data_IF_054076282250
#
_entry.id   IF_054076282250
#
_cell.length_a   1.000
_cell.length_b   1.000
_cell.length_c   1.000
_cell.angle_alpha   90.00
_cell.angle_beta   90.00
_cell.angle_gamma   90.00
#
_symmetry.space_group_name_H-M   'P 1'
#
loop_
_entity.id
_entity.type
_entity.pdbx_description
1 polymer ?
#
# COMPACT_ATOMS: atom_id res chain seq x y z
N UNK A 1 -30.97 77.11 16.91
CA UNK A 1 -29.64 76.28 16.88
C UNK A 1 -30.14 74.68 16.85
N UNK A 2 -29.59 74.01 15.71
CA UNK A 2 -29.91 72.39 15.45
C UNK A 2 -30.42 71.49 16.21
N UNK A 3 -31.73 70.93 15.68
CA UNK A 3 -31.71 69.21 16.06
C UNK A 3 -31.16 68.38 15.59
N UNK A 4 -31.11 66.87 16.28
CA UNK A 4 -31.29 65.62 16.11
C UNK A 4 -30.17 65.09 16.54
N UNK A 5 -30.78 63.75 17.60
CA UNK A 5 -31.37 62.56 17.30
C UNK A 5 -30.92 61.63 18.25
N UNK A 6 -31.67 60.86 19.26
CA UNK A 6 -30.72 59.64 20.11
C UNK A 6 -30.62 58.32 19.47
N UNK A 7 -29.59 57.66 19.10
CA UNK A 7 -29.61 56.11 19.33
C UNK A 7 -28.27 55.63 19.23
N UNK A 8 -27.61 55.85 20.41
CA UNK A 8 -25.69 54.94 20.58
C UNK A 8 -26.26 53.63 21.65
N UNK A 9 -26.93 52.89 20.37
CA UNK A 9 -27.35 51.28 20.77
C UNK A 9 -25.96 50.15 20.29
N UNK A 10 -25.52 49.95 20.91
CA UNK A 10 -24.09 48.99 20.83
C UNK A 10 -25.17 47.48 20.49
N UNK A 11 -24.45 47.08 18.66
CA UNK A 11 -25.41 46.26 18.41
C UNK A 11 -24.18 44.99 18.31
N UNK A 12 -24.50 44.16 18.86
CA UNK A 12 -22.74 43.12 18.41
C UNK A 12 -23.44 42.98 16.93
N UNK A 13 -21.73 43.10 16.38
CA UNK A 13 -21.77 42.04 14.81
C UNK A 13 -21.53 40.87 14.78
N UNK A 14 -23.13 40.42 14.76
CA UNK A 14 -22.79 38.82 14.42
C UNK A 14 -22.16 38.67 12.92
N UNK A 15 -20.95 38.33 12.91
CA UNK A 15 -20.22 38.22 11.75
C UNK A 15 -20.90 36.94 11.30
N UNK A 16 -21.11 36.58 10.61
CA UNK A 16 -21.74 35.07 9.48
C UNK A 16 -20.75 34.79 8.75
N UNK A 17 -19.94 34.57 9.13
CA UNK A 17 -19.41 33.50 7.80
C UNK A 17 -19.48 32.23 7.32
N UNK A 18 -19.96 32.88 6.05
CA UNK A 18 -20.53 32.06 5.03
C UNK A 18 -19.26 31.10 4.75
N UNK A 19 -19.39 29.79 4.94
CA UNK A 19 -18.06 29.02 4.41
C UNK A 19 -18.15 28.80 2.54
N UNK A 20 -17.48 30.00 1.30
CA UNK A 20 -17.79 29.15 0.32
C UNK A 20 -16.97 27.94 0.08
N UNK A 21 -17.93 27.08 0.35
CA UNK A 21 -17.45 25.77 -0.45
C UNK A 21 -17.20 26.02 -1.78
N UNK A 22 -15.98 26.34 -2.16
CA UNK A 22 -15.69 25.96 -3.41
C UNK A 22 -16.17 24.07 -4.30
N UNK A 23 -16.38 24.35 -5.21
CA UNK A 23 -17.07 23.10 -6.07
C UNK A 23 -15.90 23.02 -6.57
N UNK A 24 -15.24 21.79 -5.84
CA UNK A 24 -14.06 21.06 -6.64
C UNK A 24 -14.71 20.23 -7.81
N UNK A 25 -14.48 20.16 -8.80
CA UNK A 25 -14.67 19.48 -10.05
C UNK A 25 -13.97 18.28 -9.92
N UNK A 26 -14.73 17.25 -9.69
CA UNK A 26 -14.06 15.96 -9.46
C UNK A 26 -13.70 15.00 -11.12
N UNK A 27 -14.33 15.76 -12.09
CA UNK A 27 -14.09 14.90 -13.43
C UNK A 27 -13.05 15.64 -14.16
N UNK A 28 -11.73 15.22 -14.32
CA UNK A 28 -10.71 14.77 -15.02
C UNK A 28 -11.01 14.16 -16.53
N UNK A 29 -11.51 14.48 -17.34
CA UNK A 29 -11.74 13.69 -18.65
C UNK A 29 -10.12 12.68 -18.60
N UNK A 30 -10.21 11.66 -18.33
CA UNK A 30 -9.21 10.27 -19.06
C UNK A 30 -9.00 10.83 -20.35
N UNK A 31 -8.20 11.56 -20.93
CA UNK A 31 -8.30 11.43 -22.10
C UNK A 31 -7.29 10.67 -22.74
N UNK A 32 -8.09 9.59 -23.74
CA UNK A 32 -7.19 9.03 -24.74
C UNK A 32 -5.48 8.27 -24.26
N UNK A 33 -5.87 7.24 -23.75
CA UNK A 33 -4.40 6.51 -24.01
C UNK A 33 -4.70 4.90 -22.97
N UNK A 34 -6.03 4.55 -22.66
CA UNK A 34 -5.83 3.30 -21.99
C UNK A 34 -5.81 2.38 -22.76
N UNK A 35 -4.49 1.51 -22.84
CA UNK A 35 -4.26 0.09 -23.27
C UNK A 35 -4.95 -0.74 -22.38
N UNK A 36 -6.27 -1.16 -23.05
CA UNK A 36 -7.50 -1.66 -22.30
C UNK A 36 -6.27 -3.59 -22.17
N UNK A 37 -6.74 -4.11 -20.95
CA UNK A 37 -6.05 -5.34 -20.90
C UNK A 37 -6.41 -6.52 -22.06
N UNK A 38 -7.50 -6.05 -23.10
CA UNK A 38 -7.50 -7.10 -23.94
C UNK A 38 -7.29 -6.24 -25.57
N UNK A 39 -6.27 -5.14 -25.06
CA UNK A 39 -5.99 -4.78 -26.43
C UNK A 39 -3.57 -5.49 -26.11
N UNK A 40 -3.35 -6.35 -25.74
CA UNK A 40 -2.34 -6.59 -25.35
C UNK A 40 -2.46 -8.42 -25.76
N UNK A 41 -1.74 -8.13 -27.26
CA UNK A 41 -1.58 -9.57 -27.85
C UNK A 41 -0.69 -10.89 -26.96
N UNK A 42 -0.84 -11.91 -27.48
CA UNK A 42 -0.13 -12.59 -26.31
C UNK A 42 1.19 -12.79 -27.03
N UNK A 43 1.71 -12.08 -28.07
CA UNK A 43 2.86 -11.87 -28.46
C UNK A 43 3.94 -11.09 -27.61
N UNK A 44 3.06 -9.73 -27.17
CA UNK A 44 3.43 -8.75 -25.94
C UNK A 44 3.52 -8.88 -24.92
N UNK A 45 2.10 -10.08 -24.72
CA UNK A 45 2.84 -10.57 -22.89
C UNK A 45 3.81 -11.64 -23.31
N UNK A 46 4.48 -12.36 -23.83
CA UNK A 46 5.32 -12.95 -24.05
C UNK A 46 6.61 -12.22 -23.95
N UNK A 47 6.54 -11.06 -25.20
CA UNK A 47 7.62 -10.10 -24.39
C UNK A 47 8.36 -9.49 -23.36
N UNK A 48 6.93 -9.25 -22.98
CA UNK A 48 7.18 -8.10 -21.61
C UNK A 48 7.77 -9.69 -20.70
N UNK A 49 7.29 -10.50 -20.43
CA UNK A 49 7.30 -11.69 -19.49
C UNK A 49 8.34 -12.16 -19.62
N UNK A 50 9.28 -11.97 -21.07
CA UNK A 50 10.46 -12.08 -21.27
C UNK A 50 11.77 -11.77 -20.87
N UNK A 51 11.49 -10.37 -20.60
CA UNK A 51 12.04 -9.09 -19.85
C UNK A 51 11.93 -9.52 -17.90
N UNK A 52 11.27 -10.53 -17.30
CA UNK A 52 11.04 -10.98 -16.39
C UNK A 52 12.55 -11.77 -15.62
N UNK A 53 12.87 -11.67 -14.94
CA UNK A 53 14.24 -12.76 -14.48
C UNK A 53 13.79 -13.42 -13.61
N UNK A 54 13.29 -14.67 -13.59
CA UNK A 54 12.51 -15.86 -13.22
C UNK A 54 13.00 -16.41 -12.17
N UNK A 55 14.32 -16.57 -12.55
CA UNK A 55 15.39 -16.93 -11.31
C UNK A 55 15.36 -16.08 -9.97
N UNK A 56 15.40 -14.64 -10.41
CA UNK A 56 15.63 -14.16 -9.17
C UNK A 56 14.45 -13.71 -8.89
N UNK A 57 13.04 -13.68 -9.36
CA UNK A 57 12.32 -13.70 -9.07
C UNK A 57 12.07 -14.53 -7.98
N UNK A 58 12.33 -15.82 -8.13
CA UNK A 58 11.60 -17.31 -7.61
C UNK A 58 13.08 -17.13 -5.93
N UNK A 59 14.31 -16.80 -6.51
CA UNK A 59 14.70 -16.95 -5.27
C UNK A 59 14.67 -15.79 -4.23
N UNK A 60 14.32 -14.53 -4.63
CA UNK A 60 13.62 -13.39 -3.92
C UNK A 60 11.98 -13.63 -3.09
N UNK A 61 11.54 -14.65 -4.09
CA UNK A 61 10.33 -15.21 -3.11
C UNK A 61 10.77 -15.87 -1.84
N UNK A 62 11.27 -17.25 -2.16
CA UNK A 62 11.45 -17.95 -1.09
C UNK A 62 12.50 -17.32 -0.01
N UNK A 63 13.44 -16.72 -0.56
CA UNK A 63 14.39 -15.44 0.92
C UNK A 63 13.71 -14.84 1.59
N UNK A 64 12.36 -14.10 0.93
CA UNK A 64 11.25 -13.46 2.06
C UNK A 64 10.51 -14.56 2.75
N UNK A 65 10.68 -15.98 2.16
CA UNK A 65 9.52 -17.05 3.14
C UNK A 65 10.60 -17.20 4.43
N UNK A 66 11.72 -17.22 4.94
CA UNK A 66 12.68 -17.58 6.14
C UNK A 66 11.83 -16.54 7.41
N UNK A 67 11.03 -15.36 6.32
CA UNK A 67 10.41 -15.13 8.19
C UNK A 67 9.17 -15.22 7.93
N UNK A 68 8.42 -15.87 8.89
CA UNK A 68 7.08 -16.41 9.07
C UNK A 68 7.22 -18.30 8.83
N UNK A 69 8.21 -18.66 8.17
CA UNK A 69 8.15 -19.96 8.12
C UNK A 69 6.67 -21.04 8.79
N UNK A 70 6.05 -21.62 8.18
CA UNK A 70 4.76 -22.53 8.77
C UNK A 70 5.24 -24.01 8.80
N UNK A 71 4.65 -24.61 9.01
CA UNK A 71 4.39 -26.40 9.01
C UNK A 71 5.42 -26.86 7.91
N UNK A 72 5.94 -27.66 8.26
CA UNK A 72 6.77 -28.49 6.82
C UNK A 72 5.84 -29.80 6.55
N UNK A 73 5.75 -30.00 5.66
CA UNK A 73 4.82 -31.54 4.80
C UNK A 73 6.37 -32.11 4.26
N UNK A 74 7.44 -31.42 3.96
CA UNK A 74 7.99 -32.32 3.20
C UNK A 74 9.56 -32.47 3.40
N UNK A 75 10.21 -32.84 2.76
CA UNK A 75 11.90 -32.77 3.01
C UNK A 75 12.26 -31.64 1.61
N UNK A 76 12.21 -30.87 1.04
CA UNK A 76 12.38 -30.15 0.24
C UNK A 76 12.04 -28.79 0.65
N UNK A 77 13.33 -27.75 0.11
CA UNK A 77 13.44 -26.74 0.84
C UNK A 77 12.16 -25.60 1.36
N UNK A 78 11.60 -26.10 0.33
CA UNK A 78 10.23 -25.00 -0.33
C UNK A 78 9.04 -25.79 0.56
N UNK A 79 9.56 -27.12 0.97
CA UNK A 79 8.02 -28.03 1.16
C UNK A 79 7.08 -27.62 2.71
N UNK A 80 7.15 -26.28 2.69
CA UNK A 80 6.81 -25.71 3.87
C UNK A 80 5.75 -24.24 3.87
N UNK A 81 4.41 -24.41 4.52
CA UNK A 81 3.68 -22.99 4.56
C UNK A 81 4.28 -21.72 4.88
N UNK A 82 3.54 -21.01 5.32
CA UNK A 82 3.90 -19.70 6.00
C UNK A 82 3.01 -18.84 7.02
N UNK A 83 3.17 -18.33 7.74
CA UNK A 83 2.69 -17.83 8.84
C UNK A 83 3.19 -16.55 9.72
N UNK A 84 2.99 -15.61 9.06
CA UNK A 84 3.41 -14.29 8.71
C UNK A 84 2.04 -13.30 9.03
N UNK A 85 1.57 -13.31 10.47
CA UNK A 85 0.33 -12.64 10.65
C UNK A 85 0.95 -11.00 10.65
N UNK A 86 0.30 -10.20 10.29
CA UNK A 86 0.28 -8.46 10.22
C UNK A 86 0.71 -8.42 11.51
N UNK A 87 1.56 -7.01 11.53
CA UNK A 87 1.96 -6.61 12.54
C UNK A 87 3.33 -7.21 13.23
N UNK A 88 3.56 -8.39 13.04
CA UNK A 88 4.57 -9.31 13.79
C UNK A 88 5.64 -8.68 13.76
N UNK A 89 6.60 -9.53 14.04
CA UNK A 89 7.81 -8.99 14.29
C UNK A 89 8.43 -9.96 12.50
N UNK A 90 8.04 -10.82 12.64
CA UNK A 90 8.09 -11.63 10.63
C UNK A 90 7.72 -10.23 9.56
N UNK A 91 6.57 -9.76 9.74
CA UNK A 91 5.95 -8.77 8.86
C UNK A 91 6.52 -7.80 9.11
N UNK A 92 7.30 -7.01 10.12
CA UNK A 92 8.27 -5.88 10.11
C UNK A 92 9.45 -6.57 9.32
N UNK A 93 10.08 -7.99 9.59
CA UNK A 93 11.45 -7.89 8.73
C UNK A 93 11.15 -8.35 7.17
N UNK A 94 9.88 -8.48 6.64
CA UNK A 94 9.29 -8.30 5.13
C UNK A 94 9.65 -6.83 4.88
N UNK A 95 8.85 -6.42 5.58
CA UNK A 95 8.43 -4.83 5.28
C UNK A 95 9.72 -4.31 5.13
N UNK A 96 10.54 -4.10 5.96
CA UNK A 96 12.17 -3.80 6.04
C UNK A 96 13.13 -4.19 4.99
N UNK A 97 12.86 -5.61 4.75
CA UNK A 97 13.51 -5.82 3.47
C UNK A 97 12.58 -5.34 2.15
N UNK A 98 11.70 -5.26 2.12
CA UNK A 98 10.57 -4.32 0.76
C UNK A 98 11.16 -3.07 0.71
N UNK A 99 10.93 -2.09 1.67
CA UNK A 99 11.61 -1.14 2.01
C UNK A 99 13.25 -0.61 1.34
N UNK A 100 14.12 -1.52 2.12
CA UNK A 100 15.50 -1.65 1.37
C UNK A 100 15.77 -1.60 0.21
N UNK A 101 15.14 -3.02 -0.45
CA UNK A 101 15.37 -3.44 -1.99
C UNK A 101 14.47 -2.49 -2.48
N UNK A 102 13.25 -1.78 -2.78
CA UNK A 102 13.06 -0.83 -3.70
C UNK A 102 13.52 0.23 -3.40
N UNK A 103 14.01 1.03 -2.32
CA UNK A 103 14.91 1.78 -2.07
C UNK A 103 16.96 2.01 -3.18
N UNK A 104 17.46 0.40 -2.54
CA UNK A 104 18.46 0.49 -3.38
C UNK A 104 18.27 0.34 -5.28
N UNK A 105 17.15 -0.07 -5.35
CA UNK A 105 16.06 0.35 -7.22
C UNK A 105 16.23 1.66 -7.52
N UNK A 106 16.33 2.60 -6.53
CA UNK A 106 16.00 4.09 -6.95
C UNK A 106 14.62 4.43 -6.41
N UNK A 107 13.23 3.72 -5.87
CA UNK A 107 12.18 3.94 -5.48
C UNK A 107 12.26 5.64 -4.33
N UNK A 108 11.32 6.09 -4.53
CA UNK A 108 10.92 7.05 -3.34
C UNK A 108 9.93 6.13 -2.84
N UNK A 109 10.31 5.81 -0.96
CA UNK A 109 9.51 5.38 -0.39
C UNK A 109 8.59 6.13 0.22
N UNK A 110 7.55 5.61 0.82
CA UNK A 110 6.37 6.45 1.40
C UNK A 110 5.46 5.40 2.11
N UNK A 111 5.04 5.81 3.55
CA UNK A 111 4.07 4.97 4.58
C UNK A 111 3.59 5.36 4.79
N UNK A 112 2.30 5.28 5.01
CA UNK A 112 0.66 6.00 5.63
C UNK A 112 0.53 6.03 7.00
N UNK A 113 -0.36 6.59 7.24
CA UNK A 113 -0.80 6.14 9.11
C UNK A 113 -1.14 4.93 9.66
N UNK A 114 -1.79 4.19 8.29
CA UNK A 114 -2.36 2.93 8.20
C UNK A 114 -1.12 1.61 8.24
N UNK A 115 -0.16 2.46 7.96
CA UNK A 115 1.19 0.90 7.36
C UNK A 115 1.20 0.77 5.63
N UNK A 116 0.44 1.31 5.55
CA UNK A 116 0.82 0.89 3.83
C UNK A 116 1.76 1.45 3.03
N UNK A 117 2.37 1.36 2.41
CA UNK A 117 3.82 0.76 1.82
C UNK A 117 3.63 1.30 0.39
N UNK A 118 4.28 2.32 0.22
CA UNK A 118 4.10 2.89 -1.37
C UNK A 118 5.80 3.04 -1.73
N UNK A 119 6.35 2.37 -2.80
CA UNK A 119 7.32 2.14 -3.25
C UNK A 119 7.25 2.87 -4.79
N UNK A 120 7.38 4.12 -4.50
CA UNK A 120 7.18 5.14 -6.30
C UNK A 120 8.77 4.93 -6.93
N UNK A 121 8.84 4.67 -8.34
CA UNK A 121 9.78 4.65 -9.04
C UNK A 121 9.68 5.88 -10.10
N UNK A 122 10.56 6.87 -10.20
CA UNK A 122 9.86 7.88 -10.98
C UNK A 122 10.07 7.81 -12.21
N UNK A 123 9.27 8.34 -12.94
CA UNK A 123 8.71 8.24 -14.26
C UNK A 123 9.32 8.86 -15.09
N UNK A 124 9.60 8.92 -16.57
CA UNK A 124 9.97 9.80 -17.20
C UNK A 124 9.05 11.26 -17.83
N UNK A 125 7.72 11.36 -16.99
CA UNK A 125 7.27 12.51 -16.63
C UNK A 125 6.40 12.34 -15.90
N UNK A 126 6.31 13.78 -15.28
CA UNK A 126 5.48 13.99 -14.28
C UNK A 126 3.96 13.69 -14.58
N UNK A 127 3.39 12.40 -13.35
CA UNK A 127 1.76 12.42 -13.81
C UNK A 127 1.34 11.13 -13.21
N UNK A 128 -0.66 11.22 -12.99
CA UNK A 128 -0.87 10.21 -12.14
C UNK A 128 -0.01 8.78 -11.67
N UNK A 129 0.02 7.77 -10.96
CA UNK A 129 1.06 7.04 -10.70
C UNK A 129 -0.04 5.80 -11.23
N UNK A 130 0.42 4.78 -11.98
CA UNK A 130 0.17 3.23 -12.55
C UNK A 130 1.12 2.54 -11.13
N UNK A 131 -0.48 2.02 -10.28
CA UNK A 131 -0.05 1.22 -9.06
C UNK A 131 -0.12 -0.31 -9.34
N UNK A 132 0.57 -1.01 -8.84
CA UNK A 132 0.22 -2.47 -8.99
C UNK A 132 0.48 -2.80 -7.58
N UNK A 133 0.00 -3.95 -6.00
CA UNK A 133 0.31 -4.36 -5.05
C UNK A 133 -0.48 -5.20 -4.45
N UNK A 134 -0.39 -6.08 -3.73
CA UNK A 134 -1.14 -6.63 -2.97
C UNK A 134 -0.80 -6.87 -1.37
N UNK A 135 -0.24 -7.53 -0.36
CA UNK A 135 -0.10 -7.72 0.68
C UNK A 135 1.32 -8.63 1.27
N UNK A 136 2.07 -8.63 2.31
CA UNK A 136 2.84 -8.84 2.26
C UNK A 136 2.85 -10.28 3.86
N UNK A 137 1.74 -10.32 4.34
CA UNK A 137 1.32 -10.68 5.90
C UNK A 137 0.39 -11.79 5.18
N UNK A 138 0.19 -13.55 5.88
CA UNK A 138 -0.31 -14.38 5.40
C UNK A 138 -1.11 -14.65 6.59
N UNK A 139 -2.04 -15.92 6.46
CA UNK A 139 -2.74 -16.34 7.53
C UNK A 139 -2.12 -17.39 8.50
N UNK A 140 -3.00 -17.51 9.42
CA UNK A 140 -1.74 -18.43 10.70
C UNK A 140 -1.82 -20.05 9.91
N UNK A 141 -0.47 -20.66 9.98
CA UNK A 141 -0.69 -22.20 9.77
C UNK A 141 -1.74 -23.05 10.33
N UNK A 142 -2.75 -23.49 9.77
CA UNK A 142 -3.98 -24.27 10.16
C UNK A 142 -2.99 -26.20 10.81
N UNK A 143 -2.14 -25.70 11.84
CA UNK A 143 -1.89 -26.95 12.12
C UNK A 143 -2.64 -26.39 13.23
N UNK A 144 -3.39 -27.21 14.08
CA UNK A 144 -4.55 -27.24 15.25
C UNK A 144 -2.91 -27.05 16.57
N UNK A 145 -2.78 -25.94 17.34
CA UNK A 145 -2.52 -26.38 18.79
C UNK A 145 -3.40 -26.36 19.62
N UNK A 146 -4.66 -27.22 19.39
CA UNK A 146 -5.15 -27.56 20.82
C UNK A 146 -4.93 -28.45 21.75
N UNK A 147 -3.75 -27.99 22.19
CA UNK A 147 -3.01 -28.50 23.55
C UNK A 147 -1.94 -27.53 24.15
N UNK A 148 -2.02 -26.38 24.38
CA UNK A 148 -1.77 -25.62 25.38
C UNK A 148 -2.34 -25.74 27.04
N UNK A 149 -2.66 -26.94 27.14
CA UNK A 149 -2.60 -26.98 28.70
C UNK A 149 -1.59 -27.83 29.35
N UNK A 150 -0.67 -27.67 30.06
CA UNK A 150 0.12 -27.85 30.98
C UNK A 150 1.34 -26.65 31.16
N UNK A 151 0.68 -25.82 32.07
CA UNK A 151 1.69 -25.37 33.37
C UNK A 151 1.59 -25.70 34.44
N UNK A 152 2.21 -26.53 34.84
CA UNK A 152 2.56 -26.74 36.26
C UNK A 152 2.02 -25.87 36.90
N UNK A 153 1.47 -26.44 38.00
CA UNK A 153 0.94 -25.50 39.62
C UNK A 153 2.39 -25.57 40.47
#
# INVERSE_FOLDING_TARGET
MSRLNPRTLIKTNSLRLTPRIGKVNWIRNFSQGSLKIGDLTDRKIGEITRRVDRERLWKELHYTCQWGRGEQWGTGETDRGMSRLALSSADKQARDWFVKTTKNLGCDVKVDTMGNIFAIRPGRKDGPATYAGSHLDTQWTNGTPLHHSNAPL
#
